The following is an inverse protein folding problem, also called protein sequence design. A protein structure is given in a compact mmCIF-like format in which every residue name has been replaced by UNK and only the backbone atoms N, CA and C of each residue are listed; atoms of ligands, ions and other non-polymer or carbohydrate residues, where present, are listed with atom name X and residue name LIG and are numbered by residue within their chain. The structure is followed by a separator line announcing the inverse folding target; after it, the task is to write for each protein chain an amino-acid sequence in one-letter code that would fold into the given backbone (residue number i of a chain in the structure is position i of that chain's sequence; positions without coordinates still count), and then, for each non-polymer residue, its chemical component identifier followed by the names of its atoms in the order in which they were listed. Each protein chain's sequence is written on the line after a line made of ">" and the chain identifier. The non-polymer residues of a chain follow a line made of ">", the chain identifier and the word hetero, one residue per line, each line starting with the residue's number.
data_IF_440134023077
#
_entry.id   IF_440134023077
#
_cell.length_a   1.000
_cell.length_b   1.000
_cell.length_c   1.000
_cell.angle_alpha   90.00
_cell.angle_beta   90.00
_cell.angle_gamma   90.00
#
_symmetry.space_group_name_H-M   'P 1'
#
loop_
_entity.id
_entity.type
_entity.pdbx_description
1 polymer ?
#
# COMPACT_ATOMS: atom_id res chain seq x y z
N UNK A 1 17.97 -5.31 -17.08
CA UNK A 1 17.18 -4.74 -16.54
C UNK A 1 17.59 -4.36 -14.93
N UNK A 2 17.14 -2.83 -14.44
CA UNK A 2 17.57 -2.44 -13.61
C UNK A 2 16.40 -2.54 -12.45
N UNK A 3 16.57 -3.39 -11.78
CA UNK A 3 15.72 -4.12 -10.02
C UNK A 3 15.87 -3.08 -9.52
N UNK A 4 16.99 -1.99 -9.40
CA UNK A 4 17.20 -1.71 -8.52
C UNK A 4 16.67 -0.04 -8.34
N UNK A 5 15.73 0.47 -8.87
CA UNK A 5 15.04 1.78 -8.76
C UNK A 5 13.44 1.96 -8.45
N UNK A 6 13.10 0.87 -8.18
CA UNK A 6 11.71 0.81 -7.84
C UNK A 6 11.62 1.05 -6.21
N UNK A 7 12.10 0.78 -5.26
CA UNK A 7 11.91 0.88 -3.97
C UNK A 7 12.92 2.44 -4.24
N UNK A 8 13.91 2.73 -4.75
CA UNK A 8 13.95 3.97 -4.52
C UNK A 8 13.08 5.21 -4.99
N UNK A 9 12.71 4.86 -5.88
CA UNK A 9 11.57 5.82 -6.88
C UNK A 9 10.62 5.91 -5.71
N UNK A 10 10.07 4.66 -4.89
CA UNK A 10 9.15 4.57 -4.07
C UNK A 10 9.56 5.74 -2.52
N UNK A 11 10.86 6.22 -2.46
CA UNK A 11 11.20 6.70 -1.01
C UNK A 11 11.16 8.27 -1.73
N UNK A 12 11.65 8.43 -3.19
CA UNK A 12 12.02 9.83 -3.61
C UNK A 12 10.27 10.31 -3.59
N UNK A 13 9.43 9.79 -3.37
CA UNK A 13 7.86 10.20 -4.00
C UNK A 13 6.95 9.77 -2.56
N UNK A 14 7.19 10.17 -1.42
CA UNK A 14 6.25 10.15 -0.57
C UNK A 14 4.86 10.64 -0.56
N UNK A 15 3.76 9.76 -0.15
CA UNK A 15 2.98 9.72 0.03
C UNK A 15 1.85 9.63 -1.42
N UNK A 16 2.48 9.07 -2.41
CA UNK A 16 1.96 8.85 -3.75
C UNK A 16 0.99 7.88 -3.71
N UNK A 17 1.49 6.57 -2.57
CA UNK A 17 -0.06 5.35 -2.43
C UNK A 17 -1.03 5.86 -1.37
N UNK A 18 -1.05 7.07 -0.33
CA UNK A 18 -2.20 7.93 0.18
C UNK A 18 -2.81 8.53 -0.92
N UNK A 19 -2.29 9.04 -1.82
CA UNK A 19 -2.84 10.01 -2.97
C UNK A 19 -3.70 8.50 -3.94
N UNK A 20 -3.09 7.42 -4.34
CA UNK A 20 -3.63 6.74 -5.45
C UNK A 20 -5.19 6.37 -4.49
N UNK A 21 -4.66 6.00 -3.01
CA UNK A 21 -5.86 5.44 -2.65
C UNK A 21 -7.10 6.36 -1.77
N UNK A 22 -6.48 7.88 -2.14
CA UNK A 22 -7.73 8.43 -1.81
C UNK A 22 -7.82 8.70 -0.16
N UNK A 23 -6.35 8.48 0.44
CA UNK A 23 -6.34 8.63 2.24
C UNK A 23 -5.80 9.70 2.00
N UNK A 24 -6.10 10.47 3.07
CA UNK A 24 -4.95 11.80 3.33
C UNK A 24 -3.65 11.58 4.02
N UNK A 25 -2.46 12.16 3.60
CA UNK A 25 -1.17 11.85 3.89
C UNK A 25 -0.93 11.43 5.19
N UNK A 26 -1.52 11.98 5.99
CA UNK A 26 -1.39 11.85 7.89
C UNK A 26 -2.25 10.46 7.93
N UNK A 27 -3.14 10.09 6.78
CA UNK A 27 -4.23 9.12 7.14
C UNK A 27 -3.58 7.54 7.60
N UNK A 28 -4.17 7.45 8.50
CA UNK A 28 -3.38 6.29 8.62
C UNK A 28 -3.74 4.87 7.40
N UNK A 29 -3.21 4.12 6.29
CA UNK A 29 -3.73 3.04 5.45
C UNK A 29 -3.92 2.04 6.59
N UNK A 30 -4.93 1.41 6.15
CA UNK A 30 -5.31 -0.05 6.83
C UNK A 30 -4.67 -1.11 6.16
N UNK A 31 -4.43 -2.03 6.95
CA UNK A 31 -4.02 -3.55 6.81
C UNK A 31 -4.82 -4.56 6.03
N UNK A 32 -6.17 -4.04 6.17
CA UNK A 32 -7.06 -5.07 5.13
C UNK A 32 -7.09 -4.43 4.37
N UNK A 33 -7.35 -3.22 3.91
CA UNK A 33 -7.32 -2.44 2.31
C UNK A 33 -6.15 -2.96 1.67
N UNK A 34 -4.80 -2.85 2.19
CA UNK A 34 -3.69 -3.49 1.46
C UNK A 34 -3.76 -4.66 0.97
N UNK A 35 -4.34 -5.48 2.03
CA UNK A 35 -4.13 -6.81 1.74
C UNK A 35 -5.57 -7.25 0.79
N UNK A 36 -6.59 -6.66 0.85
CA UNK A 36 -7.60 -6.89 -0.03
C UNK A 36 -7.13 -6.27 -1.76
N UNK A 37 -6.33 -5.08 -1.84
CA UNK A 37 -5.28 -5.10 -3.05
C UNK A 37 -4.49 -6.30 -3.71
N UNK A 38 -3.81 -6.65 -2.93
CA UNK A 38 -2.93 -7.75 -2.72
C UNK A 38 -3.45 -9.13 -3.74
N UNK A 39 -4.95 -9.19 -2.44
CA UNK A 39 -5.34 -10.42 -3.31
C UNK A 39 -6.24 -10.79 -4.59
N UNK A 40 -7.06 -9.30 -4.88
CA UNK A 40 -7.16 -9.18 -6.24
C UNK A 40 -6.38 -9.21 -7.28
N UNK A 41 -7.08 -9.64 -8.79
CA UNK A 41 -6.15 -9.96 -9.47
C UNK A 41 -6.46 -8.43 -10.27
N UNK A 42 -4.97 -8.11 -11.48
CA UNK A 42 -4.89 -6.99 -12.17
C UNK A 42 -5.87 -6.80 -12.96
N UNK A 43 -6.46 -5.87 -12.88
CA UNK A 43 -7.76 -5.33 -13.34
C UNK A 43 -8.85 -5.72 -12.93
N UNK A 44 -8.98 -5.79 -11.87
CA UNK A 44 -10.54 -6.12 -10.90
C UNK A 44 -10.34 -4.47 -10.13
N UNK A 45 -11.48 -4.41 -9.76
CA UNK A 45 -12.20 -3.65 -9.10
C UNK A 45 -12.20 -3.94 -7.32
N UNK A 46 -11.80 -3.93 -6.83
CA UNK A 46 -11.64 -3.82 -5.03
C UNK A 46 -12.57 -3.01 -4.63
N UNK A 47 -13.86 -3.35 -4.01
CA UNK A 47 -14.44 -2.79 -3.05
C UNK A 47 -13.88 -1.96 -1.54
N UNK A 48 -13.49 -1.10 -1.52
CA UNK A 48 -12.77 -1.08 -0.04
C UNK A 48 -13.15 -0.84 1.38
N UNK A 49 -12.86 -2.33 1.79
CA UNK A 49 -13.51 -2.82 3.19
C UNK A 49 -13.43 -2.23 4.41
N UNK A 50 -12.63 -1.09 4.10
CA UNK A 50 -12.24 -0.18 5.37
C UNK A 50 -13.63 1.28 5.01
N UNK A 51 -13.45 2.28 6.57
CA UNK A 51 -13.72 3.85 6.18
C UNK A 51 -13.42 4.58 5.02
N UNK A 52 -11.50 4.11 5.27
CA UNK A 52 -10.73 5.49 4.70
C UNK A 52 -10.40 5.58 3.61
N UNK A 53 -10.85 6.31 2.73
CA UNK A 53 -9.70 6.71 0.92
C UNK A 53 -11.47 5.92 0.12
N UNK A 54 -11.01 5.88 -1.19
CA UNK A 54 -11.77 5.64 -2.68
C UNK A 54 -12.92 4.41 -1.51
N UNK A 55 -13.66 4.16 -2.09
CA UNK A 55 -14.94 3.61 -2.01
C UNK A 55 -14.55 1.86 -2.80
N UNK A 56 -13.96 2.33 -4.06
CA UNK A 56 -13.81 1.60 -5.40
C UNK A 56 -12.65 2.15 -5.83
N UNK A 57 -11.56 0.80 -5.96
CA UNK A 57 -10.40 0.80 -6.61
C UNK A 57 -10.04 0.14 -7.35
N UNK A 58 -9.45 0.79 -8.66
CA UNK A 58 -8.76 -0.60 -9.66
C UNK A 58 -7.95 -0.71 -9.52
N UNK A 59 -7.18 -2.39 -9.88
CA UNK A 59 -6.07 -3.39 -9.18
C UNK A 59 -4.84 -2.63 -10.31
N UNK A 60 -4.25 -1.66 -10.37
CA UNK A 60 -3.16 -2.11 -11.36
C UNK A 60 -1.84 -2.85 -10.89
N UNK A 61 -1.02 -2.89 -11.85
CA UNK A 61 0.39 -3.85 -11.30
C UNK A 61 0.87 -3.09 -10.22
N UNK A 62 0.89 -1.50 -11.15
CA UNK A 62 1.66 -0.49 -10.14
C UNK A 62 1.30 -0.14 -8.44
N UNK A 63 0.05 -0.15 -8.66
CA UNK A 63 -1.13 -0.14 -7.06
C UNK A 63 -0.81 -1.76 -6.60
N UNK A 64 -1.08 -2.91 -7.22
CA UNK A 64 -0.46 -3.76 -6.26
C UNK A 64 0.97 -4.26 -5.61
N UNK A 65 2.33 -3.80 -6.79
CA UNK A 65 3.43 -3.67 -6.59
C UNK A 65 3.65 -2.36 -4.99
N UNK A 66 3.28 -1.67 -5.14
CA UNK A 66 3.30 -0.87 -4.22
C UNK A 66 2.28 -1.05 -2.81
N UNK A 67 1.18 -1.47 -2.79
CA UNK A 67 0.61 -2.14 -1.67
C UNK A 67 1.22 -3.81 -0.96
N UNK A 68 2.14 -4.12 -1.82
CA UNK A 68 3.04 -5.63 -1.08
C UNK A 68 4.35 -4.65 0.03
N UNK A 69 5.02 -3.91 -0.95
CA UNK A 69 6.23 -2.60 -0.53
C UNK A 69 5.50 -2.23 1.18
N UNK A 70 4.10 -1.81 0.87
CA UNK A 70 3.36 -0.73 2.14
C UNK A 70 2.88 -1.80 3.03
N UNK A 71 2.36 -3.04 3.14
CA UNK A 71 2.70 -4.71 4.19
C UNK A 71 3.90 -4.58 4.37
N UNK A 72 5.01 -5.07 3.49
CA UNK A 72 5.83 -5.08 4.58
C UNK A 72 6.93 -4.69 5.54
N UNK A 73 6.28 -3.17 4.95
CA UNK A 73 7.42 -2.04 5.51
C UNK A 73 6.48 -1.98 6.58
N UNK A 74 5.30 -2.16 6.95
CA UNK A 74 4.29 -2.64 8.51
C UNK A 74 4.71 -3.57 8.90
N UNK A 75 4.82 -4.39 8.16
CA UNK A 75 5.27 -5.90 9.05
C UNK A 75 6.47 -5.82 9.92
N UNK A 76 7.76 -5.10 9.18
CA UNK A 76 8.62 -4.83 9.94
C UNK A 76 9.26 -3.90 10.79
N UNK A 77 8.09 -2.96 10.64
CA UNK A 77 7.85 -1.72 12.03
C UNK A 77 7.05 -2.45 12.93
N UNK A 78 5.71 -3.41 12.94
CA UNK A 78 5.42 -4.14 13.87
C UNK A 78 6.31 -5.29 14.56
N UNK A 79 6.99 -5.25 14.21
CA UNK A 79 8.49 -6.41 14.45
C UNK A 79 9.19 -5.79 15.33
N UNK A 80 9.76 -4.55 14.73
CA UNK A 80 10.78 -3.74 15.95
C UNK A 80 10.28 -3.20 16.76
N UNK A 81 8.71 -2.93 17.32
CA UNK A 81 8.43 -2.43 18.18
C UNK A 81 8.16 -3.20 19.03
N UNK A 82 7.56 -4.49 18.86
CA UNK A 82 7.52 -5.53 19.46
C UNK A 82 8.72 -6.18 20.13
N UNK A 83 9.92 -5.88 19.76
CA UNK A 83 11.21 -6.29 20.08
C UNK A 83 11.91 -5.26 21.39
N UNK A 84 10.84 -3.95 21.67
CA UNK A 84 11.49 -2.89 22.27
C UNK A 84 10.31 -2.90 23.33
N UNK A 85 9.33 -3.81 23.34
CA UNK A 85 8.38 -4.23 24.00
C UNK A 85 8.28 -5.09 25.36
#
# INVERSE_FOLDING_TARGET
>A
MKKEKFIAGAVEKPGTLHRQLGIGIDGKIPFTLLRAIMRAEVGDQVKNPSKSGKRVIFVTRLLKKRANLAINLKNISKRRYRQFR
#
